data_IF_782442231031
#
_entry.id   IF_782442231031
#
_cell.length_a   1.000
_cell.length_b   1.000
_cell.length_c   1.000
_cell.angle_alpha   90.00
_cell.angle_beta   90.00
_cell.angle_gamma   90.00
#
_symmetry.space_group_name_H-M   'P 1'
#
loop_
_entity.id
_entity.type
_entity.pdbx_description
1 polymer ?
#
# COMPACT_ATOMS: atom_id res chain seq x y z
N UNK A 1 -12.12 -1.02 -0.80
CA UNK A 1 -11.98 -0.57 0.36
C UNK A 1 -10.71 0.66 -0.31
N UNK A 2 -10.77 1.95 0.98
CA UNK A 2 -9.95 3.05 0.39
C UNK A 2 -8.16 2.94 0.38
N UNK A 3 -7.54 3.82 -0.02
CA UNK A 3 -6.65 3.90 -0.52
C UNK A 3 -5.93 4.23 1.35
N UNK A 4 -6.55 4.82 1.32
CA UNK A 4 -6.07 5.19 3.29
C UNK A 4 -6.56 4.12 3.94
N UNK A 5 -7.75 3.22 3.74
CA UNK A 5 -7.44 1.94 4.59
C UNK A 5 -6.62 1.26 4.32
N UNK A 6 -6.48 0.65 3.02
CA UNK A 6 -4.95 -0.01 2.59
C UNK A 6 -3.67 0.44 3.16
N UNK A 7 -3.72 1.78 2.91
CA UNK A 7 -2.25 1.86 3.66
C UNK A 7 -1.98 1.89 5.57
N UNK A 8 -3.49 2.14 5.91
CA UNK A 8 -3.95 1.54 7.14
C UNK A 8 -3.15 -0.03 7.72
N UNK A 9 -3.74 -0.72 7.31
CA UNK A 9 -3.16 -2.42 7.00
C UNK A 9 -1.91 -2.17 6.94
N UNK A 10 -1.75 -1.90 5.77
CA UNK A 10 -0.09 -2.13 5.62
C UNK A 10 1.23 -1.59 6.39
N UNK A 11 0.02 -0.66 6.94
CA UNK A 11 1.03 -0.06 8.67
C UNK A 11 0.99 -0.74 9.86
N UNK A 12 0.18 -1.39 10.26
CA UNK A 12 -0.31 -2.92 11.10
C UNK A 12 0.81 -4.37 10.37
N UNK A 13 0.41 -4.19 8.96
CA UNK A 13 1.44 -5.39 8.97
C UNK A 13 2.87 -5.21 9.16
N UNK A 14 3.65 -4.19 8.59
CA UNK A 14 4.50 -3.31 8.46
C UNK A 14 5.85 -3.84 9.98
N UNK A 15 4.21 -3.24 11.07
CA UNK A 15 5.15 -3.03 12.37
C UNK A 15 4.98 -4.60 12.83
N UNK A 16 4.22 -5.64 12.62
CA UNK A 16 4.00 -6.55 13.17
C UNK A 16 5.28 -7.43 12.99
N UNK A 17 5.94 -7.08 11.35
CA UNK A 17 7.09 -8.04 10.92
C UNK A 17 7.90 -7.01 10.81
N UNK A 18 8.47 -5.96 11.88
CA UNK A 18 9.40 -5.22 11.66
C UNK A 18 10.26 -4.41 10.52
N UNK A 19 8.74 -4.17 10.03
CA UNK A 19 9.43 -3.39 7.88
C UNK A 19 9.43 -2.36 8.06
N UNK A 20 10.29 -1.35 7.40
CA UNK A 20 10.36 0.06 6.82
C UNK A 20 9.04 0.28 6.20
N UNK A 21 8.03 0.92 6.23
CA UNK A 21 7.11 1.41 5.72
C UNK A 21 6.96 2.75 5.47
N UNK A 22 7.31 3.42 4.23
CA UNK A 22 7.25 4.91 3.68
C UNK A 22 6.13 5.19 2.76
N UNK A 23 5.11 6.35 2.86
CA UNK A 23 3.97 6.90 1.96
C UNK A 23 4.41 8.45 1.50
N UNK A 24 4.52 8.54 0.47
CA UNK A 24 5.19 9.64 -0.02
C UNK A 24 3.89 10.21 -0.65
N UNK A 25 3.17 11.14 -0.04
CA UNK A 25 1.99 12.22 -0.60
C UNK A 25 1.85 12.95 -1.65
N UNK A 26 2.99 13.26 -1.99
CA UNK A 26 3.17 14.37 -2.74
C UNK A 26 4.30 13.90 -4.03
N UNK A 27 4.64 12.29 -4.42
CA UNK A 27 5.03 11.94 -5.14
C UNK A 27 4.34 10.98 -6.57
N UNK A 28 2.89 11.56 -6.40
CA UNK A 28 2.26 10.67 -7.46
C UNK A 28 1.21 11.66 -8.24
N UNK A 29 1.01 10.84 -9.66
CA UNK A 29 0.38 11.49 -10.57
C UNK A 29 -0.99 11.63 -10.26
N UNK A 30 -1.70 13.38 -10.20
CA UNK A 30 -3.20 12.91 -9.80
C UNK A 30 -3.64 12.54 -7.97
N UNK A 31 -2.85 13.11 -6.73
CA UNK A 31 -3.37 12.88 -5.96
C UNK A 31 -3.41 11.71 -5.60
N UNK A 32 -2.40 10.67 -6.21
CA UNK A 32 -2.45 9.10 -5.74
C UNK A 32 -0.72 9.06 -4.78
N UNK A 33 -0.38 8.27 -4.13
CA UNK A 33 0.84 8.02 -2.96
C UNK A 33 1.73 6.81 -3.47
N UNK A 34 2.86 7.36 -3.57
CA UNK A 34 3.58 6.36 -3.38
C UNK A 34 3.84 5.68 -2.28
N UNK A 35 4.14 4.34 -2.34
CA UNK A 35 4.25 3.51 -1.18
C UNK A 35 5.47 2.73 -1.13
N UNK A 36 6.15 2.78 -0.45
CA UNK A 36 7.17 1.70 -0.21
C UNK A 36 7.21 1.25 1.25
N UNK A 37 7.49 -0.55 1.17
CA UNK A 37 7.13 -1.56 2.05
C UNK A 37 8.61 -2.17 2.04
N UNK A 38 9.48 -2.06 3.09
CA UNK A 38 10.90 -2.60 2.41
C UNK A 38 11.83 -1.92 1.59
N UNK A 39 11.69 -2.85 0.61
CA UNK A 39 12.53 -2.76 -1.07
C UNK A 39 11.49 -2.58 -1.82
N UNK A 40 10.42 -3.02 -1.65
CA UNK A 40 9.32 -2.88 -2.70
C UNK A 40 8.56 -2.12 -2.74
N UNK A 41 8.03 -1.43 -3.71
CA UNK A 41 7.64 -0.08 -3.98
C UNK A 41 6.19 -0.08 -5.38
N UNK A 42 5.17 0.89 -4.94
CA UNK A 42 3.92 0.95 -5.82
C UNK A 42 3.26 2.21 -5.16
N UNK A 43 2.52 2.74 -6.45
CA UNK A 43 1.54 3.69 -6.48
C UNK A 43 -0.10 3.61 -6.00
N UNK A 44 -0.28 3.98 -4.79
CA UNK A 44 -1.79 3.52 -4.72
C UNK A 44 -2.82 4.90 -5.09
N UNK A 45 -3.47 4.55 -6.05
CA UNK A 45 -4.58 5.30 -6.37
C UNK A 45 -5.34 6.36 -5.55
N UNK A 46 -6.17 7.16 -5.54
CA UNK A 46 -6.81 7.78 -4.81
C UNK A 46 -8.53 7.39 -4.74
N UNK A 47 -9.31 7.37 -3.51
CA UNK A 47 -10.39 6.84 -3.80
C UNK A 47 -10.64 5.27 -3.35
N UNK A 48 -11.69 4.61 -3.61
CA UNK A 48 -12.14 3.38 -3.96
C UNK A 48 -10.49 2.33 -4.42
N UNK A 49 -10.52 1.24 -4.18
CA UNK A 49 -10.14 0.19 -4.44
C UNK A 49 -11.22 -0.94 -4.68
N UNK A 50 -11.14 -1.39 -5.98
CA UNK A 50 -11.50 -2.98 -6.45
C UNK A 50 -10.54 -4.00 -5.52
N UNK A 51 -11.09 -4.76 -5.20
CA UNK A 51 -10.65 -6.17 -4.76
C UNK A 51 -9.23 -6.31 -5.96
N UNK A 52 -9.28 -6.51 -7.11
CA UNK A 52 -8.54 -6.59 -8.22
C UNK A 52 -7.39 -5.40 -7.69
N UNK A 53 -7.62 -4.27 -7.43
CA UNK A 53 -6.65 -3.79 -7.40
C UNK A 53 -5.73 -3.53 -6.00
N UNK A 54 -6.30 -3.99 -5.22
CA UNK A 54 -5.60 -4.20 -3.83
C UNK A 54 -4.72 -5.58 -4.14
N UNK A 55 -5.47 -6.57 -4.57
CA UNK A 55 -4.57 -7.87 -5.02
C UNK A 55 -3.04 -7.11 -5.72
N UNK A 56 -3.32 -6.49 -7.02
CA UNK A 56 -1.98 -6.19 -7.60
C UNK A 56 -1.17 -5.58 -6.51
N UNK A 57 -1.54 -4.21 -6.07
CA UNK A 57 -0.87 -3.63 -5.03
C UNK A 57 -0.05 -4.59 -3.79
N UNK A 58 -0.83 -5.19 -3.74
CA UNK A 58 -0.07 -6.32 -2.56
C UNK A 58 1.10 -7.37 -3.40
N UNK A 59 0.64 -7.64 -4.50
CA UNK A 59 2.00 -8.31 -5.35
C UNK A 59 3.23 -7.32 -5.57
N UNK A 60 3.02 -6.19 -5.83
CA UNK A 60 3.97 -5.86 -5.95
C UNK A 60 4.44 -5.29 -4.64
N UNK A 61 3.40 -5.07 -3.71
CA UNK A 61 4.29 -5.03 -2.55
C UNK A 61 5.00 -6.53 -1.99
N UNK A 62 4.87 -7.52 -2.43
CA UNK A 62 5.40 -8.79 -1.73
C UNK A 62 4.51 -9.21 -0.68
N UNK A 63 3.39 -9.06 -0.62
CA UNK A 63 2.60 -8.95 0.55
C UNK A 63 1.38 -9.95 0.03
N UNK A 64 0.74 -11.04 1.16
CA UNK A 64 -0.13 -11.86 0.86
C UNK A 64 -1.78 -10.54 1.33
N UNK A 65 -2.44 -11.04 0.85
CA UNK A 65 -4.05 -10.27 0.85
C UNK A 65 -4.15 -10.54 2.37
N UNK A 66 -4.16 -11.85 2.19
CA UNK A 66 -4.47 -12.56 3.85
C UNK A 66 -4.00 -12.35 4.95
N UNK A 67 -2.72 -11.18 4.75
CA UNK A 67 -1.69 -11.07 5.81
C UNK A 67 -2.50 -9.66 6.53
N UNK A 68 -3.43 -8.64 5.75
CA UNK A 68 -3.81 -7.54 5.78
C UNK A 68 -4.69 -7.03 7.01
#
# INVERSE_FOLDING_TARGET
MTRDALIRALRRYARRRGLALAVDRQRGKGSHFRVRLGEAVTTIQSGDLSPFHVDRICRQLKVAVSDL
#
